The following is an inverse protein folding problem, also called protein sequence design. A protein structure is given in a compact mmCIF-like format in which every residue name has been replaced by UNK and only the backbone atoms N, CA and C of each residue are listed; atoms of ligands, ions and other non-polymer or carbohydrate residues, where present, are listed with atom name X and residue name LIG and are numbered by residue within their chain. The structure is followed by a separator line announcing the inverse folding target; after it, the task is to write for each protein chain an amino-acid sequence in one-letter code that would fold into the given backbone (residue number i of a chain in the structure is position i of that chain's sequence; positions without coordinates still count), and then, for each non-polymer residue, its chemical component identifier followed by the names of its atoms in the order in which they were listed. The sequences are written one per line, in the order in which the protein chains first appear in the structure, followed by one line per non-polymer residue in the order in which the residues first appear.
data_IF_625949883298
#
_entry.id   IF_625949883298
#
_cell.length_a   1.000
_cell.length_b   1.000
_cell.length_c   1.000
_cell.angle_alpha   90.00
_cell.angle_beta   90.00
_cell.angle_gamma   90.00
#
_symmetry.space_group_name_H-M   'P 1'
#
loop_
_entity.id
_entity.type
_entity.pdbx_description
1 polymer ?
#
# COMPACT_ATOMS: atom_id res chain seq x y z
N UNK A 1 -15.50 -3.00 39.48
CA UNK A 1 -15.01 -4.49 38.52
C UNK A 1 -15.54 -4.58 37.49
N UNK A 2 -16.12 -3.92 36.73
CA UNK A 2 -16.82 -4.46 35.27
C UNK A 2 -16.32 -5.82 34.59
N UNK A 3 -17.32 -6.83 35.25
CA UNK A 3 -16.57 -8.02 34.34
C UNK A 3 -16.53 -8.30 32.63
N UNK A 4 -15.50 -8.61 32.00
CA UNK A 4 -15.16 -8.61 30.29
C UNK A 4 -16.10 -9.02 29.71
N UNK A 5 -17.52 -9.79 30.52
CA UNK A 5 -18.28 -10.29 29.89
C UNK A 5 -19.47 -9.25 29.87
N UNK A 6 -19.77 -8.41 30.59
CA UNK A 6 -20.56 -7.44 30.80
C UNK A 6 -20.65 -5.95 29.93
N UNK A 7 -19.67 -5.92 29.95
CA UNK A 7 -18.68 -5.01 28.83
C UNK A 7 -19.32 -5.32 27.38
N UNK A 8 -18.90 -6.70 27.35
CA UNK A 8 -19.05 -7.37 25.55
C UNK A 8 -20.77 -7.68 25.33
N UNK A 9 -21.42 -7.40 26.41
CA UNK A 9 -22.69 -7.56 26.52
C UNK A 9 -23.42 -6.30 25.97
N UNK A 10 -22.76 -5.28 27.17
CA UNK A 10 -23.34 -3.80 26.69
C UNK A 10 -23.11 -3.47 25.38
N UNK A 11 -21.79 -3.87 24.67
CA UNK A 11 -21.20 -3.31 23.59
C UNK A 11 -22.08 -3.83 22.46
N UNK A 12 -22.26 -5.21 22.49
CA UNK A 12 -23.32 -6.00 21.82
C UNK A 12 -24.66 -5.51 21.42
N UNK A 13 -25.39 -4.83 22.38
CA UNK A 13 -26.28 -4.55 22.31
C UNK A 13 -26.56 -3.06 22.39
N UNK A 14 -25.41 -2.32 22.67
CA UNK A 14 -25.47 -1.03 22.40
C UNK A 14 -25.18 -0.48 20.46
N UNK A 15 -24.30 -1.90 20.37
CA UNK A 15 -24.27 -1.88 18.75
C UNK A 15 -25.71 -2.03 18.30
N UNK A 16 -26.24 -3.16 17.94
CA UNK A 16 -27.20 -3.70 17.73
C UNK A 16 -28.46 -2.28 18.04
N UNK A 17 -28.41 -1.39 19.11
CA UNK A 17 -29.52 -0.24 19.29
C UNK A 17 -28.77 1.20 18.14
N UNK A 18 -27.58 0.85 18.24
CA UNK A 18 -26.88 1.87 17.08
C UNK A 18 -27.31 1.74 15.53
N UNK A 19 -26.90 0.54 15.32
CA UNK A 19 -27.98 -0.07 13.31
C UNK A 19 -28.90 0.15 13.47
N UNK A 20 -30.22 -0.42 14.43
CA UNK A 20 -31.35 0.44 14.21
C UNK A 20 -31.71 1.91 14.70
N UNK A 21 -30.99 2.70 15.65
CA UNK A 21 -31.26 3.96 15.31
C UNK A 21 -30.85 4.32 13.63
N UNK A 22 -29.67 4.19 13.07
CA UNK A 22 -29.03 4.46 12.12
C UNK A 22 -30.45 4.14 10.78
N UNK A 23 -30.54 2.14 10.87
CA UNK A 23 -31.57 1.84 9.89
C UNK A 23 -32.94 2.78 10.04
N UNK A 24 -33.37 2.94 10.78
CA UNK A 24 -34.81 3.74 11.35
C UNK A 24 -34.64 5.07 10.49
N UNK A 25 -33.95 6.04 10.73
CA UNK A 25 -33.20 7.26 10.18
C UNK A 25 -33.02 7.52 8.38
N UNK A 26 -32.79 6.00 8.22
CA UNK A 26 -32.95 5.76 6.38
C UNK A 26 -33.90 5.40 5.97
N UNK A 27 -34.41 4.51 6.33
CA UNK A 27 -36.07 3.99 6.03
C UNK A 27 -36.54 5.65 6.08
N UNK A 28 -36.76 6.76 7.16
CA UNK A 28 -37.51 7.57 7.33
C UNK A 28 -37.25 8.69 5.98
N UNK A 29 -35.42 8.59 5.83
CA UNK A 29 -34.88 9.18 4.46
C UNK A 29 -35.19 8.80 3.44
N UNK A 30 -35.77 7.83 3.25
CA UNK A 30 -36.06 6.96 1.87
C UNK A 30 -37.21 7.17 1.82
N UNK A 31 -38.45 6.92 2.48
CA UNK A 31 -39.92 7.33 3.17
C UNK A 31 -39.73 8.74 2.44
N UNK A 32 -39.45 9.54 3.36
CA UNK A 32 -39.30 11.37 2.76
C UNK A 32 -38.80 11.46 1.51
N UNK A 33 -38.11 10.94 1.17
CA UNK A 33 -37.41 11.36 -0.57
C UNK A 33 -38.34 10.61 -1.35
N UNK A 34 -39.42 9.91 -1.40
CA UNK A 34 -40.24 9.19 -2.08
C UNK A 34 -39.68 8.76 -3.75
N UNK A 35 -39.07 8.11 -4.09
CA UNK A 35 -38.26 6.92 -4.99
C UNK A 35 -37.54 8.15 -6.59
N UNK A 36 -37.98 9.53 -5.66
CA UNK A 36 -37.28 10.25 -6.22
C UNK A 36 -35.49 10.24 -5.66
N UNK A 37 -34.79 9.47 -6.71
CA UNK A 37 -33.31 8.98 -6.10
C UNK A 37 -32.53 10.50 -6.56
N UNK A 38 -32.73 11.58 -7.20
CA UNK A 38 -32.30 12.27 -8.02
C UNK A 38 -32.27 13.41 -6.51
N UNK A 39 -32.71 13.73 -5.47
CA UNK A 39 -33.22 14.38 -4.18
C UNK A 39 -31.94 13.84 -3.15
N UNK A 40 -31.46 12.52 -3.59
CA UNK A 40 -30.68 12.25 -2.41
C UNK A 40 -29.17 12.61 -2.77
N UNK A 41 -28.96 13.43 -3.88
CA UNK A 41 -27.74 14.21 -4.64
C UNK A 41 -28.30 15.98 -4.47
N UNK A 42 -29.07 16.41 -4.00
CA UNK A 42 -29.62 17.66 -3.86
C UNK A 42 -29.07 17.45 -2.37
N UNK A 43 -27.90 18.99 -2.47
CA UNK A 43 -27.68 19.55 -1.51
C UNK A 43 -28.44 20.27 -0.26
N UNK A 44 -30.01 19.88 -0.47
CA UNK A 44 -30.76 20.03 0.76
C UNK A 44 -31.06 18.89 1.99
N UNK A 45 -30.92 19.25 2.71
CA UNK A 45 -31.31 18.81 4.46
C UNK A 45 -30.87 17.22 4.19
N UNK A 46 -31.90 16.33 3.43
CA UNK A 46 -31.53 14.89 3.78
C UNK A 46 -30.38 14.42 3.19
N UNK A 47 -30.07 14.95 2.34
CA UNK A 47 -28.59 14.69 1.46
C UNK A 47 -27.43 15.15 2.37
N UNK A 48 -27.38 16.00 3.56
CA UNK A 48 -26.39 15.80 4.58
C UNK A 48 -26.85 15.05 5.35
N UNK A 49 -27.72 14.35 5.99
CA UNK A 49 -27.98 13.28 7.00
C UNK A 49 -27.46 12.20 6.16
N UNK A 50 -28.13 11.83 5.29
CA UNK A 50 -27.40 10.58 4.91
C UNK A 50 -25.96 10.52 4.60
N UNK A 51 -25.40 11.49 4.19
CA UNK A 51 -23.73 11.97 4.27
C UNK A 51 -23.41 11.68 5.94
N UNK A 52 -23.80 12.27 6.67
CA UNK A 52 -23.65 11.96 7.91
C UNK A 52 -24.00 10.69 8.53
N UNK A 53 -24.87 9.52 8.43
CA UNK A 53 -24.83 8.78 8.42
C UNK A 53 -23.93 8.21 7.65
N UNK A 54 -23.45 8.15 6.54
CA UNK A 54 -22.25 7.22 5.49
C UNK A 54 -20.77 7.40 6.13
N UNK A 55 -20.61 8.87 7.02
CA UNK A 55 -19.49 9.27 7.50
C UNK A 55 -19.54 8.21 8.88
N UNK A 56 -20.59 8.25 9.70
CA UNK A 56 -20.35 7.82 10.77
C UNK A 56 -20.40 6.25 10.75
N UNK A 57 -20.91 5.66 9.50
CA UNK A 57 -20.68 4.72 9.67
C UNK A 57 -19.24 3.93 8.91
N UNK A 58 -18.39 5.23 8.14
CA UNK A 58 -17.28 4.95 7.64
C UNK A 58 -16.40 5.43 8.86
N UNK A 59 -16.55 6.27 9.74
CA UNK A 59 -15.79 6.07 11.04
C UNK A 59 -15.90 4.61 11.66
N UNK A 60 -17.21 4.53 12.21
CA UNK A 60 -17.29 3.38 12.89
C UNK A 60 -16.63 1.95 12.38
N UNK A 61 -16.47 2.06 11.16
CA UNK A 61 -15.39 0.61 10.49
C UNK A 61 -14.09 0.95 10.59
N UNK A 62 -13.52 2.18 10.72
CA UNK A 62 -12.09 2.34 10.81
C UNK A 62 -11.68 2.71 12.53
N UNK A 63 -12.39 3.08 13.47
CA UNK A 63 -11.97 3.38 14.55
C UNK A 63 -12.21 1.69 15.57
N UNK A 64 -13.25 1.37 14.76
CA UNK A 64 -13.49 0.12 15.58
C UNK A 64 -12.94 -1.21 15.16
N UNK A 65 -12.18 -1.09 14.14
CA UNK A 65 -11.39 -2.23 13.26
C UNK A 65 -10.05 -1.85 13.76
N UNK A 66 -9.51 -0.99 13.92
CA UNK A 66 -8.32 -0.84 14.67
C UNK A 66 -7.48 -0.78 15.84
N UNK A 67 -8.42 -1.22 16.96
CA UNK A 67 -8.45 -1.61 18.33
C UNK A 67 -8.50 -2.73 19.19
N UNK A 68 -7.35 -3.28 18.69
CA UNK A 68 -6.78 -5.02 18.90
C UNK A 68 -5.45 -5.05 19.23
N UNK A 69 -4.36 -4.19 19.28
CA UNK A 69 -3.20 -4.02 19.56
C UNK A 69 -2.98 -4.34 21.25
N UNK A 70 -2.92 -5.70 22.04
CA UNK A 70 -2.37 -4.99 24.07
C UNK A 70 -1.96 -4.21 23.71
N UNK A 71 -0.82 -4.17 23.01
CA UNK A 71 0.45 -2.46 23.47
C UNK A 71 -0.50 -1.04 23.85
N UNK A 72 -1.69 -0.78 22.96
CA UNK A 72 -2.37 0.44 23.63
C UNK A 72 -2.58 0.79 25.43
N UNK A 73 -2.88 -0.29 25.73
CA UNK A 73 -2.74 -0.27 27.48
C UNK A 73 -1.46 0.44 28.08
N UNK A 74 -0.54 0.83 27.85
CA UNK A 74 0.83 1.33 28.13
C UNK A 74 0.93 2.54 27.63
N UNK A 75 0.04 2.69 26.72
CA UNK A 75 0.47 4.33 25.60
C UNK A 75 -0.61 5.03 26.24
N UNK A 76 -1.60 4.50 26.08
CA UNK A 76 -3.07 5.48 26.42
C UNK A 76 -3.45 4.77 27.84
N UNK A 77 -2.98 5.48 29.16
CA UNK A 77 -3.84 4.89 30.50
C UNK A 77 -5.44 5.14 30.64
N UNK A 78 -5.45 6.40 29.93
CA UNK A 78 -6.81 7.28 30.58
C UNK A 78 -8.24 6.21 29.03
N UNK A 79 -7.59 6.76 28.05
CA UNK A 79 -8.23 5.39 27.30
C UNK A 79 -8.32 3.97 27.17
N UNK A 80 -7.32 3.65 27.60
CA UNK A 80 -7.41 1.76 28.03
C UNK A 80 -7.93 1.82 29.95
N UNK A 81 -8.42 2.89 30.53
CA UNK A 81 -9.06 2.89 31.74
C UNK A 81 -10.77 1.99 31.57
N UNK A 82 -10.96 1.10 32.87
CA UNK A 82 -12.23 0.65 32.11
C UNK A 82 -13.52 1.39 33.02
N UNK A 83 -13.14 2.54 33.01
CA UNK A 83 -14.19 3.53 32.88
C UNK A 83 -14.48 4.32 31.81
N UNK A 84 -13.42 5.01 30.96
CA UNK A 84 -13.40 5.22 29.67
C UNK A 84 -14.10 4.32 28.88
N UNK A 85 -13.72 2.76 28.55
CA UNK A 85 -14.55 1.73 28.01
C UNK A 85 -15.43 1.31 28.55
N UNK A 86 -16.18 2.16 29.88
CA UNK A 86 -17.43 1.87 30.24
C UNK A 86 -18.88 2.76 29.70
N UNK A 87 -17.65 4.06 29.55
CA UNK A 87 -18.34 5.54 29.27
C UNK A 87 -18.43 5.19 27.62
N UNK A 88 -17.46 5.12 26.63
CA UNK A 88 -17.03 4.83 25.26
C UNK A 88 -18.50 3.60 24.94
N UNK A 89 -18.53 2.18 25.38
CA UNK A 89 -19.64 1.37 25.31
C UNK A 89 -21.06 1.79 25.23
N UNK A 90 -21.29 2.70 26.65
CA UNK A 90 -22.80 3.43 26.69
C UNK A 90 -23.10 4.35 26.10
N UNK A 91 -22.09 5.13 25.11
CA UNK A 91 -22.70 6.21 25.00
C UNK A 91 -23.83 6.45 23.78
N UNK A 92 -24.47 5.47 23.11
CA UNK A 92 -25.26 5.35 22.56
C UNK A 92 -26.38 5.34 23.19
N UNK A 93 -26.63 4.83 24.17
CA UNK A 93 -27.72 4.90 25.19
C UNK A 93 -27.55 6.12 25.94
N UNK A 94 -26.96 6.52 26.60
CA UNK A 94 -26.64 8.04 26.63
C UNK A 94 -27.34 9.09 25.54
N UNK A 95 -26.76 9.37 24.29
CA UNK A 95 -27.58 9.19 23.45
C UNK A 95 -28.88 9.37 23.22
N UNK A 96 -29.11 8.26 23.06
CA UNK A 96 -30.74 7.83 23.16
C UNK A 96 -31.61 8.56 24.53
N UNK A 97 -31.02 8.36 25.11
CA UNK A 97 -31.81 9.17 26.78
C UNK A 97 -31.75 10.46 26.33
N UNK A 98 -30.66 10.87 26.01
CA UNK A 98 -30.23 12.57 25.79
C UNK A 98 -31.34 12.93 24.76
N UNK A 99 -31.76 12.37 23.61
CA UNK A 99 -32.82 12.64 22.90
C UNK A 99 -34.18 12.23 23.42
N UNK A 100 -34.65 11.21 24.14
CA UNK A 100 -35.38 11.08 25.09
C UNK A 100 -36.18 12.52 25.92
N UNK A 101 -35.10 12.82 26.53
CA UNK A 101 -34.67 14.18 27.35
C UNK A 101 -35.52 15.34 26.47
N UNK A 102 -34.91 15.76 25.37
CA UNK A 102 -34.97 16.63 24.20
C UNK A 102 -36.09 16.73 23.42
N UNK A 103 -36.88 15.55 23.52
CA UNK A 103 -38.38 15.44 22.98
C UNK A 103 -39.38 15.60 23.88
N UNK A 104 -39.37 15.93 25.09
CA UNK A 104 -40.33 16.07 26.38
C UNK A 104 -41.01 17.66 25.93
N UNK A 105 -42.03 17.46 25.71
CA UNK A 105 -42.59 18.57 25.58
C UNK A 105 -42.56 19.40 23.86
N UNK A 106 -42.17 18.58 23.22
CA UNK A 106 -41.94 19.08 21.41
C UNK A 106 -42.67 17.75 21.12
N UNK A 107 -42.34 16.32 21.08
CA UNK A 107 -43.19 15.56 20.28
C UNK A 107 -44.60 15.79 20.31
N UNK A 108 -45.03 16.28 19.18
CA UNK A 108 -46.53 15.81 18.77
C UNK A 108 -47.13 14.36 18.42
N UNK A 109 -45.97 13.99 18.02
CA UNK A 109 -46.68 12.48 17.26
C UNK A 109 -45.14 11.62 17.60
N UNK A 110 -45.34 10.25 17.64
CA UNK A 110 -44.05 9.01 17.58
C UNK A 110 -43.34 9.09 17.27
N UNK A 111 -43.49 9.29 15.56
CA UNK A 111 -42.48 9.33 15.08
C UNK A 111 -41.25 10.43 14.76
N UNK A 112 -41.99 11.88 15.71
CA UNK A 112 -40.91 12.70 15.64
C UNK A 112 -40.09 12.70 17.22
N UNK A 113 -40.99 11.87 18.10
CA UNK A 113 -40.28 11.05 19.52
C UNK A 113 -38.95 10.11 19.30
N UNK A 114 -39.42 8.99 18.34
CA UNK A 114 -38.08 8.09 17.78
C UNK A 114 -37.37 8.83 16.88
N UNK A 115 -37.15 9.79 15.77
CA UNK A 115 -36.26 10.36 15.26
C UNK A 115 -35.98 11.24 15.95
N UNK A 116 -36.06 11.93 17.48
CA UNK A 116 -35.53 12.65 18.24
C UNK A 116 -34.61 11.75 18.97
N UNK A 117 -35.00 10.48 19.57
CA UNK A 117 -34.23 9.47 20.03
C UNK A 117 -33.06 8.83 19.34
N UNK A 118 -33.33 8.79 17.89
CA UNK A 118 -32.40 8.41 16.98
C UNK A 118 -31.17 8.90 17.03
N UNK A 119 -31.69 10.54 16.55
CA UNK A 119 -30.64 11.53 16.63
C UNK A 119 -29.61 11.93 17.85
N UNK A 120 -30.41 11.68 18.45
CA UNK A 120 -29.85 11.81 19.91
C UNK A 120 -28.94 10.49 20.01
N UNK A 121 -29.07 9.95 19.83
CA UNK A 121 -28.38 7.97 19.90
C UNK A 121 -26.75 8.43 18.45
N UNK A 122 -27.42 8.80 17.08
CA UNK A 122 -26.39 9.06 16.56
C UNK A 122 -25.22 10.40 16.91
N UNK A 123 -26.01 11.39 17.07
CA UNK A 123 -25.09 12.65 17.48
C UNK A 123 -24.33 12.25 18.63
N UNK A 124 -24.55 11.74 19.61
CA UNK A 124 -24.17 11.30 20.99
C UNK A 124 -22.34 10.68 20.85
N UNK A 125 -23.09 9.50 19.89
CA UNK A 125 -21.92 8.66 19.35
C UNK A 125 -20.68 9.15 18.34
N UNK A 126 -21.11 10.51 17.66
CA UNK A 126 -20.79 10.88 16.65
C UNK A 126 -19.47 11.83 17.41
N UNK A 127 -20.16 12.73 18.49
CA UNK A 127 -19.68 13.79 19.18
C UNK A 127 -18.72 13.22 19.89
N UNK A 128 -18.83 11.96 20.84
CA UNK A 128 -17.86 11.18 21.44
C UNK A 128 -16.60 10.64 20.51
N UNK A 129 -16.72 10.00 19.39
CA UNK A 129 -15.76 9.86 18.04
C UNK A 129 -14.88 10.54 17.75
N UNK A 130 -14.98 12.11 17.03
CA UNK A 130 -14.79 13.31 16.51
C UNK A 130 -14.40 13.42 17.47
N UNK A 131 -14.74 14.14 18.40
CA UNK A 131 -14.19 15.13 19.38
C UNK A 131 -13.33 14.36 20.60
N UNK A 132 -14.36 13.78 21.20
CA UNK A 132 -13.86 13.22 22.83
C UNK A 132 -12.82 12.62 22.89
N UNK A 133 -12.65 11.36 21.95
CA UNK A 133 -11.56 10.63 21.44
C UNK A 133 -10.06 11.13 21.18
N UNK A 134 -10.27 11.54 20.07
CA UNK A 134 -9.32 12.61 19.66
C UNK A 134 -8.35 13.72 20.81
N UNK A 135 -9.40 14.38 21.66
CA UNK A 135 -9.09 15.15 22.63
C UNK A 135 -8.74 14.19 23.94
N UNK A 136 -9.02 13.17 24.39
CA UNK A 136 -8.49 12.66 24.97
C UNK A 136 -7.32 11.80 24.55
N UNK A 137 -7.24 11.74 23.41
CA UNK A 137 -6.20 11.37 22.92
C UNK A 137 -4.36 12.19 23.15
N UNK A 138 -4.96 13.79 22.59
CA UNK A 138 -4.08 14.14 22.64
C UNK A 138 -3.92 15.02 24.39
N UNK A 139 -4.55 14.70 25.50
CA UNK A 139 -4.40 15.20 26.55
C UNK A 139 -3.57 14.11 26.63
N UNK A 140 -3.80 12.83 26.66
CA UNK A 140 -2.71 11.81 27.38
C UNK A 140 -1.42 11.82 26.79
N UNK A 141 -1.35 12.47 25.32
CA UNK A 141 0.03 12.66 25.20
C UNK A 141 0.44 13.82 25.86
N UNK A 142 -0.07 14.82 26.24
CA UNK A 142 0.08 16.13 26.68
C UNK A 142 0.61 15.76 28.34
N UNK A 143 -0.42 15.46 28.99
CA UNK A 143 -0.71 15.26 30.57
C UNK A 143 0.38 13.85 30.82
N UNK A 144 0.31 12.76 30.18
CA UNK A 144 1.04 11.50 30.62
C UNK A 144 2.60 11.49 30.07
N UNK A 145 3.72 11.77 30.60
CA UNK A 145 5.12 11.53 30.28
C UNK A 145 5.42 10.08 30.34
N UNK A 146 4.94 9.22 30.90
CA UNK A 146 5.32 8.11 30.62
C UNK A 146 4.77 7.17 29.30
N UNK A 147 3.47 7.74 28.73
CA UNK A 147 3.32 7.51 27.10
C UNK A 147 3.93 8.26 26.01
N UNK A 148 5.16 9.10 26.27
CA UNK A 148 5.69 10.30 25.64
C UNK A 148 6.75 8.93 25.24
N UNK A 149 7.54 8.69 26.65
CA UNK A 149 8.41 7.92 26.62
C UNK A 149 8.77 6.45 26.29
N UNK A 150 7.53 5.92 25.97
CA UNK A 150 7.28 4.96 25.45
C UNK A 150 6.98 4.85 23.78
N UNK A 151 6.16 5.77 23.56
CA UNK A 151 6.04 6.53 22.17
C UNK A 151 8.15 6.72 21.38
N UNK A 152 8.32 7.08 22.28
CA UNK A 152 9.69 7.60 21.57
C UNK A 152 11.02 6.53 21.49
N UNK A 153 10.75 5.87 22.65
CA UNK A 153 11.00 4.08 22.14
C UNK A 153 10.86 3.22 21.00
N UNK A 154 10.19 3.33 20.78
CA UNK A 154 9.09 2.73 19.52
C UNK A 154 9.66 3.33 18.33
N UNK A 155 10.05 4.29 18.18
CA UNK A 155 10.03 5.28 17.19
C UNK A 155 11.59 5.07 17.20
N UNK A 156 12.77 5.13 18.06
CA UNK A 156 13.90 4.75 18.07
C UNK A 156 14.05 3.48 17.61
N UNK A 157 13.44 2.17 18.10
CA UNK A 157 13.90 0.97 17.80
C UNK A 157 13.40 1.13 16.11
N UNK A 158 11.78 1.36 15.67
CA UNK A 158 11.59 1.53 14.41
C UNK A 158 12.63 2.27 13.11
N UNK A 159 13.36 3.20 13.73
CA UNK A 159 14.36 3.29 13.26
C UNK A 159 15.67 2.85 13.16
N UNK A 160 16.12 2.43 14.04
CA UNK A 160 17.22 1.27 14.22
C UNK A 160 17.02 0.22 13.51
N UNK A 161 15.85 -0.55 13.40
CA UNK A 161 15.68 -1.67 12.35
C UNK A 161 15.72 -1.47 11.16
N UNK A 162 15.16 -0.27 10.65
CA UNK A 162 14.98 0.08 8.94
C UNK A 162 16.94 0.43 8.91
N UNK A 163 17.73 1.10 9.64
CA UNK A 163 19.31 1.20 9.47
C UNK A 163 20.11 -0.15 9.07
N UNK A 164 19.63 -1.07 10.23
CA UNK A 164 19.65 -2.23 9.88
C UNK A 164 19.69 -2.90 8.69
N UNK A 165 18.14 -3.09 8.11
CA UNK A 165 18.18 -3.43 7.00
C UNK A 165 18.76 -2.88 5.65
N UNK A 166 18.43 -1.43 5.83
CA UNK A 166 19.77 -0.65 5.03
C UNK A 166 20.96 -1.22 4.81
N UNK A 167 21.69 -1.64 5.95
CA UNK A 167 22.40 -1.24 5.82
C UNK A 167 23.31 -3.04 5.29
N UNK A 168 22.33 -3.85 5.69
CA UNK A 168 22.10 -5.25 5.18
C UNK A 168 21.94 -5.57 3.56
N UNK A 169 21.35 -4.60 3.33
CA UNK A 169 20.77 -4.68 1.59
C UNK A 169 22.35 -3.47 1.11
N UNK A 170 22.69 -2.37 1.16
CA UNK A 170 23.76 -2.40 1.10
C UNK A 170 25.21 -2.96 1.12
N UNK A 171 25.29 -4.03 1.89
CA UNK A 171 26.19 -5.36 1.99
C UNK A 171 25.87 -5.69 0.89
N UNK A 172 24.95 -6.73 0.72
CA UNK A 172 24.40 -7.85 -0.23
C UNK A 172 24.46 -7.43 -1.31
N UNK A 173 24.10 -5.63 -1.88
CA UNK A 173 24.27 -5.14 -3.17
C UNK A 173 25.91 -4.99 -3.56
N UNK A 174 27.12 -4.74 -2.24
CA UNK A 174 28.34 -4.77 -3.05
C UNK A 174 28.72 -6.02 -3.20
N UNK A 175 28.29 -6.86 -2.66
CA UNK A 175 28.48 -8.46 -3.00
C UNK A 175 28.42 -8.98 -3.66
N UNK A 176 27.50 -8.76 -4.38
CA UNK A 176 26.81 -8.90 -5.43
C UNK A 176 26.98 -8.33 -7.14
N UNK A 177 27.82 -6.87 -6.11
CA UNK A 177 28.23 -6.46 -7.61
C UNK A 177 29.38 -6.23 -7.92
N UNK A 178 30.60 -7.10 -6.52
CA UNK A 178 32.03 -7.69 -6.44
C UNK A 178 31.99 -8.99 -7.43
N UNK A 179 31.02 -9.42 -7.12
CA UNK A 179 30.73 -10.95 -7.93
C UNK A 179 30.57 -10.86 -9.24
N UNK A 180 29.43 -9.70 -10.24
CA UNK A 180 29.41 -9.37 -10.88
C UNK A 180 30.48 -8.99 -11.88
N UNK A 181 31.48 -8.03 -11.61
CA UNK A 181 32.73 -7.71 -12.20
C UNK A 181 33.56 -8.73 -12.31
N UNK A 182 33.94 -9.92 -11.19
CA UNK A 182 34.32 -11.02 -11.25
C UNK A 182 33.99 -11.93 -12.51
N UNK A 183 32.79 -11.52 -12.20
CA UNK A 183 32.03 -12.37 -13.72
C UNK A 183 32.34 -11.97 -14.97
N UNK A 184 32.19 -10.66 -14.88
CA UNK A 184 32.70 -9.83 -16.30
C UNK A 184 34.16 -10.08 -16.94
N UNK A 185 35.04 -10.08 -15.80
CA UNK A 185 36.41 -10.26 -16.09
C UNK A 185 36.48 -11.16 -16.51
N UNK A 186 36.09 -12.56 -16.04
CA UNK A 186 36.34 -14.40 -16.66
C UNK A 186 35.83 -14.22 -17.94
N UNK A 187 34.63 -13.48 -18.55
CA UNK A 187 33.70 -13.73 -19.51
C UNK A 187 34.86 -12.68 -20.75
N UNK A 188 35.01 -11.52 -20.01
CA UNK A 188 36.07 -10.81 -21.47
C UNK A 188 37.44 -11.53 -21.79
N UNK A 189 37.70 -12.19 -21.02
CA UNK A 189 39.08 -13.36 -21.35
C UNK A 189 38.53 -14.17 -22.11
N UNK A 190 37.66 -14.92 -22.05
CA UNK A 190 37.28 -16.02 -22.37
C UNK A 190 36.46 -15.47 -24.35
N UNK A 191 35.85 -14.62 -23.97
CA UNK A 191 34.68 -14.42 -24.75
C UNK A 191 36.21 -13.02 -26.00
N UNK A 192 37.35 -12.78 -25.63
CA UNK A 192 38.11 -11.89 -25.94
C UNK A 192 38.52 -12.82 -27.88
N UNK A 193 38.83 -13.99 -28.05
CA UNK A 193 39.17 -14.76 -29.17
C UNK A 193 37.99 -14.65 -29.91
N UNK A 194 36.50 -14.82 -29.97
CA UNK A 194 35.52 -14.96 -30.48
C UNK A 194 34.91 -13.34 -30.87
N UNK A 195 35.43 -12.14 -30.11
CA UNK A 195 35.30 -11.01 -30.34
C UNK A 195 35.63 -10.34 -31.71
N UNK A 196 37.22 -10.81 -31.55
CA UNK A 196 38.61 -10.70 -32.54
C UNK A 196 37.45 -11.51 -34.36
N UNK A 197 37.14 -12.68 -34.19
CA UNK A 197 37.03 -13.24 -35.09
C UNK A 197 35.76 -12.09 -35.69
N UNK A 198 34.20 -11.86 -34.66
CA UNK A 198 33.11 -11.10 -34.58
C UNK A 198 33.22 -9.59 -35.71
N UNK A 199 34.45 -9.22 -35.02
CA UNK A 199 35.28 -7.79 -35.61
C UNK A 199 35.47 -7.93 -36.94
N UNK A 200 36.39 -9.01 -37.36
CA UNK A 200 36.70 -9.43 -38.13
C UNK A 200 35.74 -9.43 -39.81
N UNK A 201 34.68 -10.63 -39.29
CA UNK A 201 33.25 -10.79 -39.78
C UNK A 201 32.81 -9.55 -40.46
N UNK A 202 32.52 -8.30 -39.45
CA UNK A 202 32.49 -7.03 -39.79
C UNK A 202 32.56 -5.79 -40.08
N UNK A 203 34.09 -6.24 -40.54
CA UNK A 203 34.97 -5.19 -41.79
C UNK A 203 34.94 -6.16 -42.59
N UNK A 204 34.68 -7.78 -42.74
CA UNK A 204 35.36 -7.71 -44.41
C UNK A 204 34.21 -7.47 -45.10
N UNK A 205 34.77 -7.93 -46.59
CA UNK A 205 33.75 -7.29 -47.48
C UNK A 205 32.38 -8.45 -47.95
N UNK A 206 31.83 -7.81 -48.09
CA UNK A 206 30.30 -8.42 -47.92
C UNK A 206 29.82 -9.37 -49.20
N UNK A 207 30.63 -9.93 -49.70
CA UNK A 207 30.62 -10.69 -50.82
C UNK A 207 30.13 -12.30 -50.76
N UNK A 208 30.39 -12.62 -49.24
CA UNK A 208 30.15 -14.10 -48.78
C UNK A 208 29.15 -14.19 -47.46
N UNK A 209 27.90 -13.30 -47.19
CA UNK A 209 26.84 -12.64 -46.86
C UNK A 209 26.41 -13.62 -45.58
N UNK A 210 26.66 -14.86 -46.37
CA UNK A 210 25.90 -16.03 -46.00
C UNK A 210 26.85 -16.81 -44.96
N UNK A 211 27.54 -16.90 -45.37
CA UNK A 211 28.90 -17.46 -44.47
C UNK A 211 29.30 -17.09 -43.28
N UNK A 212 29.32 -15.36 -43.28
CA UNK A 212 29.83 -14.88 -42.08
C UNK A 212 28.32 -14.88 -41.38
N UNK A 213 27.63 -14.49 -41.46
CA UNK A 213 25.76 -14.58 -40.96
C UNK A 213 26.57 -15.92 -40.00
N UNK A 214 26.60 -17.72 -40.97
CA UNK A 214 26.57 -18.86 -40.05
C UNK A 214 27.65 -18.47 -39.34
N UNK A 215 28.71 -18.04 -39.30
CA UNK A 215 29.94 -17.67 -38.23
C UNK A 215 29.60 -16.95 -37.17
N UNK A 216 28.80 -15.70 -37.18
CA UNK A 216 27.95 -14.55 -36.45
C UNK A 216 27.47 -15.77 -35.87
N UNK A 217 26.42 -16.53 -35.91
CA UNK A 217 25.57 -17.30 -35.10
C UNK A 217 25.91 -18.04 -34.33
N UNK A 218 26.88 -18.84 -34.88
CA UNK A 218 27.84 -19.92 -33.98
C UNK A 218 28.26 -18.99 -33.04
N UNK A 219 28.96 -18.09 -32.85
CA UNK A 219 29.32 -17.30 -32.53
C UNK A 219 28.52 -16.69 -31.05
N UNK A 220 27.56 -16.03 -31.71
CA UNK A 220 26.62 -15.90 -30.48
C UNK A 220 25.80 -17.17 -29.91
N UNK A 221 25.92 -18.02 -30.54
CA UNK A 221 25.01 -19.22 -29.47
C UNK A 221 26.09 -19.91 -28.38
N UNK A 222 27.33 -19.61 -28.69
CA UNK A 222 28.26 -20.02 -27.81
C UNK A 222 28.48 -19.21 -26.66
N UNK A 223 28.65 -17.97 -27.20
CA UNK A 223 28.28 -16.69 -25.85
C UNK A 223 26.93 -17.26 -25.19
N UNK A 224 25.97 -17.36 -25.97
CA UNK A 224 24.80 -17.77 -24.95
C UNK A 224 24.56 -18.57 -24.27
N UNK A 225 25.57 -19.58 -24.64
CA UNK A 225 26.00 -21.16 -23.92
C UNK A 225 26.52 -20.49 -22.72
N UNK A 226 27.73 -19.76 -22.43
CA UNK A 226 28.51 -19.60 -21.63
C UNK A 226 27.67 -18.92 -20.26
N UNK A 227 27.23 -17.90 -20.80
CA UNK A 227 26.38 -16.88 -19.87
C UNK A 227 25.06 -16.36 -20.43
N UNK A 228 24.65 -16.61 -21.06
CA UNK A 228 23.12 -16.39 -21.63
C UNK A 228 23.54 -14.53 -22.35
N UNK A 229 21.97 -13.98 -22.04
CA UNK A 229 22.17 -12.41 -22.87
C UNK A 229 23.44 -11.37 -22.52
N UNK A 230 24.00 -11.41 -21.25
CA UNK A 230 25.15 -10.69 -20.38
C UNK A 230 26.21 -11.03 -21.30
N UNK A 231 26.67 -12.29 -21.78
CA UNK A 231 27.87 -12.20 -22.34
C UNK A 231 27.60 -12.31 -23.76
N UNK A 232 26.88 -12.15 -24.22
CA UNK A 232 26.05 -12.06 -25.75
C UNK A 232 26.37 -10.33 -25.68
N UNK A 233 25.75 -9.85 -24.63
CA UNK A 233 26.17 -7.82 -25.03
C UNK A 233 27.53 -7.63 -24.45
N UNK A 234 28.14 -8.03 -23.71
CA UNK A 234 29.69 -8.08 -23.73
C UNK A 234 30.29 -8.33 -25.06
N UNK A 235 29.91 -9.30 -25.66
CA UNK A 235 30.72 -10.10 -27.00
C UNK A 235 30.27 -8.85 -28.01
N UNK A 236 29.22 -8.43 -27.98
CA UNK A 236 28.74 -7.15 -28.97
C UNK A 236 29.21 -6.19 -28.75
N UNK A 237 29.89 -5.67 -27.61
CA UNK A 237 30.38 -4.40 -27.15
C UNK A 237 31.67 -4.30 -27.79
N UNK A 238 32.96 -5.83 -27.16
CA UNK A 238 34.36 -5.86 -27.13
C UNK A 238 34.18 -5.91 -28.89
N UNK A 239 33.41 -6.85 -29.35
CA UNK A 239 33.36 -6.84 -31.07
C UNK A 239 33.17 -5.13 -31.56
N UNK A 240 32.58 -4.28 -31.46
CA UNK A 240 32.20 -2.88 -31.74
C UNK A 240 32.98 -2.35 -31.48
N UNK A 241 33.96 -2.35 -30.22
CA UNK A 241 35.21 -1.52 -29.63
C UNK A 241 35.98 -1.76 -30.68
N UNK A 242 36.47 -3.49 -30.56
CA UNK A 242 37.63 -3.85 -31.52
C UNK A 242 37.59 -3.13 -33.28
N UNK A 243 36.28 -2.89 -33.68
CA UNK A 243 36.37 -3.12 -35.47
C UNK A 243 35.91 -1.79 -35.67
N UNK A 244 36.10 -0.79 -34.19
CA UNK A 244 36.36 0.68 -34.60
C UNK A 244 35.70 1.15 -35.20
N UNK A 245 34.05 0.89 -34.76
CA UNK A 245 33.09 1.60 -35.33
C UNK A 245 32.11 2.48 -34.79
N UNK A 246 33.08 2.72 -33.86
CA UNK A 246 32.79 4.05 -32.46
C UNK A 246 31.84 5.04 -32.91
N UNK A 247 32.28 5.75 -34.00
CA UNK A 247 31.86 6.92 -34.40
C UNK A 247 30.88 7.27 -35.58
N UNK A 248 30.49 6.15 -36.95
CA UNK A 248 30.16 6.82 -37.95
C UNK A 248 29.05 5.83 -38.43
N UNK A 249 28.67 4.70 -37.79
CA UNK A 249 27.63 4.02 -37.91
C UNK A 249 26.61 3.49 -37.25
N UNK A 250 25.51 4.91 -36.93
CA UNK A 250 24.08 4.88 -37.28
C UNK A 250 23.21 4.64 -38.66
N UNK A 251 23.80 4.02 -39.58
CA UNK A 251 23.61 3.74 -40.86
C UNK A 251 23.96 3.17 -41.15
N UNK A 252 25.07 2.15 -41.09
CA UNK A 252 25.25 0.37 -41.51
C UNK A 252 24.73 -0.31 -40.40
N UNK A 253 23.59 -1.14 -41.01
CA UNK A 253 22.65 -1.85 -40.09
C UNK A 253 23.12 -2.59 -38.85
N UNK A 254 22.94 -2.22 -37.82
CA UNK A 254 23.38 -3.35 -36.81
C UNK A 254 23.67 -5.03 -37.36
N UNK A 255 24.33 -5.14 -38.15
CA UNK A 255 24.13 -6.75 -38.46
C UNK A 255 24.03 -7.67 -37.80
N UNK A 256 24.81 -7.32 -36.22
CA UNK A 256 24.76 -8.43 -35.55
C UNK A 256 23.30 -8.58 -34.77
N UNK A 257 22.80 -7.48 -34.72
CA UNK A 257 21.05 -7.47 -34.01
C UNK A 257 20.33 -8.45 -35.06
N UNK A 258 20.39 -8.21 -36.46
CA UNK A 258 19.90 -9.44 -37.46
C UNK A 258 20.21 -10.50 -37.67
N UNK A 259 21.45 -11.03 -37.56
CA UNK A 259 22.11 -12.16 -37.42
C UNK A 259 22.15 -13.08 -36.13
N UNK A 260 21.68 -12.57 -34.76
CA UNK A 260 21.07 -13.28 -33.79
C UNK A 260 19.78 -12.78 -33.20
N UNK A 261 19.08 -12.30 -34.20
CA UNK A 261 17.93 -12.50 -33.82
C UNK A 261 17.63 -14.17 -33.68
N UNK A 262 16.26 -14.11 -32.61
CA UNK A 262 15.78 -15.11 -32.36
C UNK A 262 16.92 -16.21 -31.44
N UNK A 263 17.87 -15.79 -30.77
CA UNK A 263 19.21 -16.39 -30.34
C UNK A 263 18.65 -15.83 -28.96
N UNK A 264 17.98 -16.59 -27.90
CA UNK A 264 17.31 -15.96 -26.81
C UNK A 264 17.04 -15.10 -26.41
N UNK A 265 15.84 -14.30 -27.16
CA UNK A 265 15.14 -13.34 -26.89
C UNK A 265 16.19 -11.49 -26.83
N UNK A 266 17.51 -12.22 -26.89
CA UNK A 266 19.02 -10.96 -27.55
C UNK A 266 18.09 -9.32 -27.88
N UNK A 267 17.02 -9.17 -28.26
CA UNK A 267 16.09 -7.97 -28.66
C UNK A 267 15.78 -7.36 -27.68
N UNK A 268 15.17 -8.51 -26.84
CA UNK A 268 13.78 -8.01 -25.39
C UNK A 268 14.74 -8.29 -23.92
N UNK A 269 14.77 -7.83 -23.60
CA UNK A 269 15.19 -7.95 -22.15
C UNK A 269 14.46 -8.10 -21.06
N UNK A 270 13.29 -7.28 -21.36
CA UNK A 270 11.73 -7.44 -20.35
C UNK A 270 11.14 -8.49 -19.30
N UNK A 271 12.11 -10.14 -20.47
CA UNK A 271 10.65 -11.21 -19.72
C UNK A 271 11.70 -11.83 -18.83
N UNK A 272 13.07 -11.76 -18.98
CA UNK A 272 13.68 -12.33 -18.08
C UNK A 272 13.63 -11.78 -16.18
N UNK A 273 13.19 -10.63 -16.05
CA UNK A 273 13.00 -10.02 -14.61
C UNK A 273 11.72 -10.38 -13.83
N UNK A 274 11.09 -11.08 -14.57
CA UNK A 274 9.57 -11.58 -14.19
C UNK A 274 9.89 -13.13 -13.72
N UNK A 275 10.93 -13.64 -14.02
CA UNK A 275 11.51 -15.09 -13.26
C UNK A 275 12.18 -15.32 -12.31
N UNK A 276 12.97 -14.21 -11.92
CA UNK A 276 13.96 -14.01 -10.91
C UNK A 276 13.32 -13.35 -9.29
N UNK A 277 11.83 -12.77 -9.68
CA UNK A 277 11.22 -12.04 -8.29
C UNK A 277 10.64 -13.83 -7.45
#
# INVERSE_FOLDING_TARGET
MFRRETLRSIHLAGTVWFVLCVGYVLVLALRQAGVGWWVLFSLSGHGVLIAFILISLYLFAIFRGISSSQMLKIEHPLTSANYYAAFYVTTPFLGGVAGCLGMIGISTTLSQFLLGVAMGTLGSTFLVWVIVDPVTGLLEVLVCPAGRRHRAHRLTQARAGREEEHRRQERLLAEILEAEELRKGRWAELLKPEAQKLAELLTADTRNFEKAERQATDIGANAWRIGGLSCMRQLRKMAIDKAGLEKHEASSGDYISVWWDGIGNWRNPSVHRAVER
#
